data_IF_862828411086
#
_entry.id   IF_862828411086
#
_cell.length_a   1.000
_cell.length_b   1.000
_cell.length_c   1.000
_cell.angle_alpha   90.00
_cell.angle_beta   90.00
_cell.angle_gamma   90.00
#
_symmetry.space_group_name_H-M   'P 1'
#
loop_
_entity.id
_entity.type
_entity.pdbx_description
1 polymer ?
#
# COMPACT_ATOMS: atom_id res chain seq x y z
N UNK A 1 18.88 -11.08 8.47
CA UNK A 1 18.20 -9.95 8.70
C UNK A 1 18.41 -8.26 8.73
N UNK A 2 19.08 -7.99 8.14
CA UNK A 2 19.73 -6.62 7.80
C UNK A 2 18.40 -5.76 6.59
N UNK A 3 18.31 -4.85 7.02
CA UNK A 3 17.76 -3.73 6.03
C UNK A 3 18.58 -2.97 5.05
N UNK A 4 18.05 -2.55 3.90
CA UNK A 4 18.87 -1.61 2.90
C UNK A 4 17.87 -0.18 2.84
N UNK A 5 18.24 0.62 3.66
CA UNK A 5 16.96 1.76 3.94
C UNK A 5 17.58 2.68 2.81
N UNK A 6 16.42 3.46 2.40
CA UNK A 6 16.52 4.60 1.35
C UNK A 6 17.35 5.46 2.13
N UNK A 7 17.44 6.05 3.17
CA UNK A 7 18.09 7.02 3.70
C UNK A 7 18.67 6.59 5.20
N UNK A 8 20.15 7.20 5.44
CA UNK A 8 20.89 7.01 6.15
C UNK A 8 19.84 6.51 7.67
N UNK A 9 20.15 5.74 8.38
CA UNK A 9 19.34 5.17 9.68
C UNK A 9 19.09 6.08 11.19
N UNK A 10 20.36 6.74 10.76
CA UNK A 10 20.05 8.47 11.65
C UNK A 10 19.19 9.04 11.30
N UNK A 11 18.72 9.10 10.06
CA UNK A 11 17.49 9.97 9.54
C UNK A 11 16.13 9.28 9.31
N UNK A 12 16.00 7.91 9.41
CA UNK A 12 15.23 7.15 8.57
C UNK A 12 14.53 6.21 9.86
N UNK A 13 15.50 6.12 10.77
CA UNK A 13 14.65 5.09 12.08
C UNK A 13 15.17 6.18 13.40
N UNK A 14 15.86 7.49 13.09
CA UNK A 14 15.73 8.81 14.36
C UNK A 14 15.09 9.50 14.02
N UNK A 15 16.01 10.44 13.82
CA UNK A 15 15.25 12.39 13.48
C UNK A 15 13.98 12.28 12.89
N UNK A 16 13.79 11.57 11.56
CA UNK A 16 12.29 11.48 11.13
C UNK A 16 11.35 10.52 11.27
N UNK A 17 11.89 9.87 11.65
CA UNK A 17 11.20 8.48 12.42
C UNK A 17 9.89 9.40 13.57
N UNK A 18 8.83 9.13 13.55
CA UNK A 18 7.64 9.45 14.66
C UNK A 18 7.78 8.66 15.89
N UNK A 19 8.77 8.42 16.08
CA UNK A 19 9.23 8.00 17.86
C UNK A 19 8.07 8.79 18.91
N UNK A 20 8.22 8.09 19.60
CA UNK A 20 7.16 8.80 20.74
C UNK A 20 7.92 9.43 21.47
N UNK A 21 7.46 10.81 22.13
CA UNK A 21 8.33 12.08 22.74
C UNK A 21 9.15 12.97 22.35
N UNK A 22 9.33 12.55 20.74
CA UNK A 22 10.39 13.02 20.29
C UNK A 22 9.26 14.19 19.45
N UNK A 23 9.82 15.74 19.33
CA UNK A 23 9.20 16.67 18.11
C UNK A 23 9.88 16.26 16.70
N UNK A 24 8.92 15.77 15.68
CA UNK A 24 9.47 15.68 14.22
C UNK A 24 8.70 16.60 13.06
N UNK A 25 9.39 17.01 12.72
CA UNK A 25 9.06 17.47 11.47
C UNK A 25 8.24 16.25 10.17
N UNK A 26 6.76 16.92 9.90
CA UNK A 26 5.73 16.08 9.07
C UNK A 26 5.30 17.45 7.62
N UNK A 27 4.61 16.43 6.75
CA UNK A 27 3.76 16.64 5.83
C UNK A 27 2.65 16.02 6.55
N UNK A 28 1.95 17.39 7.46
CA UNK A 28 0.41 17.25 8.22
C UNK A 28 -0.83 16.61 6.92
N UNK A 29 -1.32 15.97 6.38
CA UNK A 29 -2.38 15.95 6.05
C UNK A 29 -3.52 15.67 6.96
N UNK A 30 -4.88 16.65 6.47
CA UNK A 30 -5.81 17.14 7.83
C UNK A 30 -7.14 16.69 6.28
N UNK A 31 -8.14 15.52 6.35
CA UNK A 31 -8.73 15.08 4.95
C UNK A 31 -10.38 15.26 6.07
N UNK A 32 -11.09 16.03 5.82
CA UNK A 32 -12.52 16.37 6.31
C UNK A 32 -13.17 15.23 5.54
N UNK A 33 -14.35 14.20 6.15
CA UNK A 33 -14.84 13.49 6.13
C UNK A 33 -16.09 13.61 6.37
N UNK A 34 -17.28 13.27 5.46
CA UNK A 34 -18.71 13.17 5.52
C UNK A 34 -19.01 11.86 6.27
N UNK A 35 -20.32 11.68 6.56
CA UNK A 35 -20.62 10.76 7.62
C UNK A 35 -20.76 9.58 6.94
N UNK A 36 -20.67 9.62 5.47
CA UNK A 36 -20.56 8.17 4.60
C UNK A 36 -18.95 8.07 4.69
N UNK A 37 -18.06 8.87 5.07
CA UNK A 37 -16.71 8.85 4.98
C UNK A 37 -16.25 9.38 3.47
N UNK A 38 -16.79 9.84 2.90
CA UNK A 38 -16.72 10.61 1.53
C UNK A 38 -15.58 11.78 2.02
N UNK A 39 -15.00 12.55 1.23
CA UNK A 39 -13.97 13.32 1.22
C UNK A 39 -14.76 14.41 0.70
N UNK A 40 -14.47 15.54 1.82
CA UNK A 40 -14.78 16.88 1.81
C UNK A 40 -14.59 17.86 1.79
N UNK A 41 -13.21 17.81 2.11
CA UNK A 41 -11.69 18.61 2.27
C UNK A 41 -10.75 18.35 2.29
N UNK A 42 -9.90 18.72 1.53
CA UNK A 42 -8.22 18.53 1.99
C UNK A 42 -7.11 19.81 2.14
N UNK A 43 -6.63 19.67 3.27
CA UNK A 43 -5.16 20.19 3.42
C UNK A 43 -4.34 19.89 3.48
N UNK A 44 -3.09 20.34 3.40
CA UNK A 44 -2.08 19.58 3.39
C UNK A 44 -1.00 20.97 4.05
N UNK A 45 0.08 20.55 5.06
CA UNK A 45 0.89 21.68 5.18
C UNK A 45 2.41 21.37 5.91
N UNK A 46 3.00 21.78 6.33
CA UNK A 46 4.18 21.71 6.80
C UNK A 46 3.76 21.82 8.83
N UNK A 47 3.92 21.08 9.46
CA UNK A 47 3.89 20.76 10.89
C UNK A 47 4.98 20.11 11.22
N UNK A 48 5.42 20.61 13.10
CA UNK A 48 5.95 19.85 14.06
C UNK A 48 5.04 19.34 14.97
N UNK A 49 4.85 17.60 14.92
CA UNK A 49 4.29 16.79 15.38
C UNK A 49 5.43 16.07 16.65
N UNK A 50 4.38 15.38 17.33
CA UNK A 50 5.20 14.97 18.61
C UNK A 50 4.40 13.77 18.89
N UNK A 51 4.86 12.64 18.20
CA UNK A 51 4.24 11.15 18.64
C UNK A 51 3.79 10.48 19.88
N UNK A 52 2.59 10.39 20.38
CA UNK A 52 2.53 9.56 21.79
C UNK A 52 2.54 8.65 22.14
N UNK A 53 2.62 7.92 21.28
CA UNK A 53 2.30 6.43 21.80
C UNK A 53 3.16 5.16 20.03
N UNK A 54 3.94 4.49 20.27
CA UNK A 54 4.37 3.45 19.12
C UNK A 54 3.25 2.17 19.58
N UNK A 55 2.37 1.97 18.32
CA UNK A 55 1.53 0.86 18.71
C UNK A 55 1.75 -0.36 17.80
N UNK A 56 1.18 -1.52 18.13
CA UNK A 56 1.77 -2.61 16.91
C UNK A 56 -0.02 -2.94 16.65
N UNK A 57 -0.16 -3.39 15.72
CA UNK A 57 -1.34 -3.83 15.34
C UNK A 57 -2.18 -4.76 16.08
N UNK A 58 -1.59 -5.68 16.42
CA UNK A 58 -2.12 -6.84 17.44
C UNK A 58 -2.58 -6.09 18.77
N UNK A 59 -2.07 -5.15 19.70
CA UNK A 59 -2.70 -4.40 20.66
C UNK A 59 -3.40 -3.37 20.26
N UNK A 60 -3.38 -2.86 19.19
CA UNK A 60 -4.51 -1.83 18.25
C UNK A 60 -6.01 -2.55 18.06
N UNK A 61 -5.59 -3.77 17.67
CA UNK A 61 -6.87 -4.82 17.45
C UNK A 61 -7.52 -5.15 18.88
N UNK A 62 -6.76 -5.62 19.50
CA UNK A 62 -7.56 -6.04 20.92
C UNK A 62 -7.65 -4.89 21.62
N UNK A 63 -7.68 -3.64 21.29
CA UNK A 63 -7.68 -2.41 22.68
C UNK A 63 -8.93 -1.97 21.57
N UNK A 64 -9.43 -2.07 20.44
CA UNK A 64 -10.72 -2.10 20.01
C UNK A 64 -11.63 -3.30 20.38
N UNK A 65 -11.27 -4.71 20.26
CA UNK A 65 -12.35 -5.14 20.44
C UNK A 65 -13.01 -5.36 21.98
N UNK A 66 -11.81 -5.59 22.86
CA UNK A 66 -12.37 -4.95 24.20
C UNK A 66 -12.85 -3.71 24.52
N UNK A 67 -12.92 -2.80 23.54
CA UNK A 67 -13.81 -1.65 23.74
C UNK A 67 -13.04 -0.71 24.96
N UNK A 68 -11.77 -0.49 24.91
CA UNK A 68 -10.77 0.02 25.80
C UNK A 68 -10.20 0.88 25.13
N UNK A 69 -9.67 1.07 23.84
CA UNK A 69 -9.11 1.92 22.70
C UNK A 69 -9.77 3.61 23.23
N UNK A 70 -8.77 4.60 22.52
CA UNK A 70 -8.95 5.92 22.88
C UNK A 70 -9.91 6.24 21.95
N UNK A 71 -10.57 7.25 21.60
CA UNK A 71 -10.95 8.21 20.47
C UNK A 71 -10.57 7.60 19.35
N UNK A 72 -9.60 7.88 19.04
CA UNK A 72 -8.59 8.05 17.67
C UNK A 72 -8.61 6.51 17.36
N UNK A 73 -8.23 5.49 17.90
CA UNK A 73 -8.15 4.43 17.67
C UNK A 73 -9.39 3.85 16.97
N UNK A 74 -10.39 4.05 17.89
CA UNK A 74 -11.83 3.78 18.03
C UNK A 74 -12.57 3.62 16.52
N UNK A 75 -11.91 5.43 16.41
CA UNK A 75 -12.60 5.90 15.10
C UNK A 75 -11.72 5.25 13.85
N UNK A 76 -10.67 4.49 13.71
CA UNK A 76 -10.14 3.87 13.04
C UNK A 76 -10.89 2.88 12.64
N UNK A 77 -11.92 1.96 13.09
CA UNK A 77 -12.71 0.67 12.87
C UNK A 77 -13.87 1.74 11.95
N UNK A 78 -14.13 2.60 12.55
CA UNK A 78 -15.39 3.35 12.11
C UNK A 78 -15.28 3.65 10.35
N UNK A 79 -14.04 4.81 10.68
CA UNK A 79 -13.76 5.27 9.16
C UNK A 79 -12.77 4.15 7.95
N UNK A 80 -12.46 3.22 8.74
CA UNK A 80 -11.64 1.99 7.65
C UNK A 80 -13.11 1.33 7.34
N UNK A 81 -14.36 1.07 8.17
CA UNK A 81 -15.39 0.49 7.61
C UNK A 81 -16.22 1.02 6.68
N UNK A 82 -16.24 2.36 6.90
CA UNK A 82 -16.92 3.30 5.69
C UNK A 82 -15.83 3.74 4.08
N UNK A 83 -14.45 3.51 4.53
CA UNK A 83 -13.61 3.80 3.67
C UNK A 83 -13.94 2.23 2.33
N UNK A 84 -14.02 0.93 3.17
CA UNK A 84 -14.31 -0.40 2.73
C UNK A 84 -15.63 -0.41 1.91
N UNK A 85 -16.39 0.09 2.58
CA UNK A 85 -17.69 0.06 1.46
C UNK A 85 -17.48 0.97 0.91
N UNK A 86 -16.72 2.72 0.59
CA UNK A 86 -16.56 3.04 -0.58
C UNK A 86 -15.78 2.60 -1.82
N UNK A 87 -14.86 1.74 -1.22
CA UNK A 87 -14.52 0.84 -2.08
C UNK A 87 -14.93 -0.23 -2.84
N UNK A 88 -15.64 -1.15 -2.09
CA UNK A 88 -16.45 -1.40 -2.94
C UNK A 88 -17.33 -1.19 -3.86
N UNK A 89 -17.97 -0.03 -3.55
CA UNK A 89 -18.60 1.01 -4.55
C UNK A 89 -17.96 1.46 -5.87
N UNK A 90 -17.02 1.93 -5.68
CA UNK A 90 -15.99 2.19 -6.63
C UNK A 90 -15.50 1.30 -7.79
N UNK A 91 -15.38 -0.29 -6.91
CA UNK A 91 -15.19 -1.55 -7.70
C UNK A 91 -13.69 -1.57 -7.54
N UNK A 92 -12.88 -1.26 -6.50
CA UNK A 92 -11.38 -0.98 -5.83
C UNK A 92 -11.63 -2.49 -5.38
N UNK A 93 -10.37 -2.82 -5.79
CA UNK A 93 -9.67 -4.79 -4.77
C UNK A 93 -8.67 -4.04 -3.83
N UNK A 94 -8.85 -4.70 -2.68
CA UNK A 94 -7.96 -5.30 -2.20
C UNK A 94 -7.21 -6.50 -1.82
N UNK A 95 -6.25 -6.85 -2.05
CA UNK A 95 -5.78 -8.40 -2.18
C UNK A 95 -5.25 -8.63 -0.60
N UNK A 96 -6.04 -9.53 0.14
CA UNK A 96 -5.24 -9.78 1.39
C UNK A 96 -4.67 -10.73 1.45
N UNK A 97 -3.30 -10.68 0.94
CA UNK A 97 -2.34 -11.83 0.18
C UNK A 97 -1.71 -12.34 1.85
N UNK A 98 -1.49 -13.25 2.22
CA UNK A 98 -0.89 -13.85 3.57
C UNK A 98 0.46 -13.65 3.29
N UNK A 99 0.96 -12.39 3.92
CA UNK A 99 2.95 -12.75 4.11
C UNK A 99 3.45 -13.91 4.56
N UNK A 100 4.36 -14.17 3.51
CA UNK A 100 5.16 -15.57 4.13
C UNK A 100 6.17 -15.09 5.03
N UNK A 101 6.48 -15.40 6.14
CA UNK A 101 7.78 -14.88 7.36
C UNK A 101 8.57 -15.88 7.55
N UNK A 102 9.66 -16.04 7.85
CA UNK A 102 10.93 -16.83 8.36
C UNK A 102 10.61 -16.62 9.81
N UNK A 103 10.08 -18.18 10.16
CA UNK A 103 10.05 -18.02 11.71
C UNK A 103 11.49 -19.13 12.12
N UNK A 104 12.18 -18.12 13.41
CA UNK A 104 12.92 -19.16 13.87
C UNK A 104 12.14 -20.15 14.78
N UNK A 105 12.22 -20.55 15.12
CA UNK A 105 11.81 -21.47 16.20
C UNK A 105 13.09 -22.74 16.58
N UNK A 106 13.59 -22.46 18.27
CA UNK A 106 14.11 -23.85 18.80
C UNK A 106 15.33 -23.96 18.03
N UNK A 107 16.14 -22.43 17.17
CA UNK A 107 17.48 -22.70 16.62
C UNK A 107 17.26 -23.41 14.97
N UNK A 108 16.14 -23.58 14.85
CA UNK A 108 15.73 -23.69 13.00
C UNK A 108 14.79 -22.69 12.35
N UNK A 109 14.71 -22.77 11.16
CA UNK A 109 13.97 -21.92 10.44
C UNK A 109 13.03 -22.64 10.38
N UNK A 110 11.20 -22.01 10.26
CA UNK A 110 10.22 -22.46 9.42
C UNK A 110 9.48 -21.27 8.30
N UNK A 111 8.77 -21.70 7.61
CA UNK A 111 8.20 -21.02 7.00
C UNK A 111 6.84 -20.67 7.24
N UNK A 112 6.44 -19.68 8.13
CA UNK A 112 5.20 -19.26 8.16
C UNK A 112 4.02 -18.50 7.39
N UNK A 113 2.78 -18.29 7.51
CA UNK A 113 1.79 -17.36 6.98
C UNK A 113 1.25 -16.65 7.59
N UNK A 114 1.10 -15.33 7.70
CA UNK A 114 0.28 -14.45 8.79
C UNK A 114 -0.65 -13.76 7.53
N UNK A 115 -1.71 -13.71 7.88
CA UNK A 115 -2.77 -12.79 7.59
C UNK A 115 -2.86 -11.56 8.09
N UNK A 116 -2.98 -10.58 7.71
CA UNK A 116 -3.35 -9.27 8.51
C UNK A 116 -4.32 -9.07 9.13
N UNK A 117 -3.76 -8.38 10.43
CA UNK A 117 -5.47 -8.00 11.19
C UNK A 117 -6.37 -7.10 10.75
N UNK A 118 -7.17 -6.49 11.16
CA UNK A 118 -8.69 -5.76 10.50
C UNK A 118 -7.54 -4.31 10.80
N UNK A 119 -7.71 -4.04 11.80
CA UNK A 119 -6.40 -2.69 11.94
C UNK A 119 -5.75 -2.83 11.25
N UNK A 120 -5.23 -3.33 10.55
CA UNK A 120 -4.07 -2.98 9.37
C UNK A 120 -4.57 -3.27 8.26
N UNK A 121 -6.06 -3.66 7.40
CA UNK A 121 -6.66 -2.84 6.63
C UNK A 121 -7.61 -1.92 6.91
N UNK A 122 -7.76 -1.48 8.37
CA UNK A 122 -8.53 -0.10 8.20
C UNK A 122 -7.36 1.25 7.83
N UNK A 123 -6.35 0.98 9.26
CA UNK A 123 -4.86 1.91 8.76
C UNK A 123 -4.55 2.00 6.97
N UNK A 124 -4.73 1.09 6.23
CA UNK A 124 -4.51 0.41 4.77
C UNK A 124 -5.50 1.56 4.15
N UNK A 125 -6.75 2.09 4.44
CA UNK A 125 -7.70 2.82 4.10
C UNK A 125 -7.88 4.26 4.14
N UNK A 126 -6.60 4.33 5.27
CA UNK A 126 -6.11 5.54 5.21
C UNK A 126 -5.09 6.24 4.56
N UNK A 127 -3.93 5.23 4.39
CA UNK A 127 -3.30 5.51 3.68
C UNK A 127 -3.97 5.75 1.83
N UNK A 128 -4.97 4.81 1.56
CA UNK A 128 -5.80 4.91 -0.05
C UNK A 128 -5.86 6.24 -0.26
N UNK A 129 -7.04 7.26 0.94
CA UNK A 129 -7.60 8.10 1.03
C UNK A 129 -6.54 9.20 1.02
N UNK A 130 -5.42 9.15 1.70
CA UNK A 130 -4.29 10.29 1.77
C UNK A 130 -3.68 10.20 0.02
N UNK A 131 -3.59 8.74 -0.48
CA UNK A 131 -3.30 8.64 -1.96
C UNK A 131 -3.85 9.00 -2.82
N UNK A 132 -5.18 9.05 -2.59
CA UNK A 132 -6.60 9.90 -3.49
C UNK A 132 -6.49 11.07 -3.86
N UNK A 133 -6.39 11.61 -2.43
CA UNK A 133 -6.41 13.15 -1.94
C UNK A 133 -5.11 14.00 -3.00
N UNK A 134 -3.70 13.26 -2.50
CA UNK A 134 -2.64 13.59 -3.54
C UNK A 134 -3.01 13.70 -4.86
N UNK A 135 -3.40 12.85 -5.17
CA UNK A 135 -3.91 13.00 -6.90
C UNK A 135 -4.04 13.65 -7.48
N UNK A 136 -5.70 13.93 -6.65
CA UNK A 136 -6.75 14.75 -7.14
C UNK A 136 -6.03 16.43 -7.27
N UNK A 137 -5.12 16.84 -5.57
CA UNK A 137 -4.14 17.67 -6.00
C UNK A 137 -3.42 18.39 -6.84
N UNK A 138 -2.72 16.63 -7.17
CA UNK A 138 -1.85 17.18 -8.06
C UNK A 138 -2.65 17.53 -9.56
N UNK A 139 -3.27 16.54 -9.75
CA UNK A 139 -4.04 16.58 -11.01
C UNK A 139 -4.70 17.63 -10.95
N UNK A 140 -5.74 18.34 -10.18
CA UNK A 140 -6.18 19.73 -10.39
C UNK A 140 -5.20 20.78 -10.25
N UNK A 141 -4.30 21.07 -9.72
CA UNK A 141 -3.01 21.65 -10.17
C UNK A 141 -2.38 21.00 -11.29
N UNK A 142 -2.12 20.71 -11.87
CA UNK A 142 -1.32 20.19 -13.44
C UNK A 142 -0.23 19.63 -13.44
N UNK A 143 0.20 19.35 -12.22
CA UNK A 143 1.91 19.15 -12.00
C UNK A 143 1.63 17.85 -11.56
N UNK A 144 2.74 16.81 -11.36
CA UNK A 144 2.70 15.99 -10.39
C UNK A 144 2.58 14.29 -10.84
N UNK A 145 3.00 13.45 -10.12
CA UNK A 145 2.96 12.12 -10.53
C UNK A 145 2.33 10.99 -9.67
N UNK A 146 1.55 9.77 -10.71
CA UNK A 146 0.40 9.46 -10.08
C UNK A 146 1.37 7.98 -10.20
N UNK A 147 0.57 6.83 -9.44
CA UNK A 147 1.04 5.81 -9.58
C UNK A 147 -0.22 5.19 -10.09
N UNK A 148 0.16 4.81 -11.06
CA UNK A 148 -0.97 4.47 -12.38
C UNK A 148 -1.20 2.92 -12.57
N UNK A 149 -1.95 2.42 -12.84
CA UNK A 149 -2.10 0.78 -13.25
C UNK A 149 -2.93 0.95 -14.31
N UNK A 150 -2.90 -0.15 -15.84
CA UNK A 150 -4.01 0.25 -16.74
C UNK A 150 -5.02 -0.70 -16.17
N UNK A 151 -6.12 -0.92 -17.10
CA UNK A 151 -6.85 -2.37 -16.94
C UNK A 151 -5.85 -3.11 -17.15
N UNK A 152 -6.51 -4.22 -16.58
CA UNK A 152 -6.40 -5.78 -16.89
C UNK A 152 -6.26 -6.31 -18.39
N UNK A 153 -5.61 -6.99 -18.83
CA UNK A 153 -6.29 -7.14 -20.48
C UNK A 153 -7.02 -8.43 -20.27
N UNK A 154 -7.95 -8.38 -21.84
CA UNK A 154 -8.84 -8.87 -22.30
C UNK A 154 -8.37 -10.73 -21.82
N UNK A 155 -9.48 -11.14 -21.24
CA UNK A 155 -9.55 -12.72 -20.43
C UNK A 155 -8.49 -13.17 -19.11
N UNK A 156 -7.53 -12.15 -19.05
CA UNK A 156 -7.47 -12.23 -17.33
C UNK A 156 -8.09 -12.62 -16.82
N UNK A 157 -9.15 -12.36 -16.23
CA UNK A 157 -10.40 -12.50 -15.54
C UNK A 157 -10.51 -14.64 -16.00
N UNK A 158 -10.88 -14.52 -17.31
CA UNK A 158 -10.79 -15.85 -17.80
C UNK A 158 -9.59 -16.88 -17.24
N UNK A 159 -8.34 -16.44 -17.38
CA UNK A 159 -7.26 -17.43 -16.65
C UNK A 159 -7.50 -17.13 -15.09
N UNK A 160 -7.65 -16.16 -14.43
CA UNK A 160 -7.97 -16.33 -12.99
C UNK A 160 -9.30 -17.68 -12.97
N UNK A 161 -10.59 -17.46 -13.69
CA UNK A 161 -11.60 -18.44 -13.37
C UNK A 161 -11.20 -20.09 -13.57
N UNK A 162 -9.83 -20.46 -14.24
CA UNK A 162 -9.24 -21.51 -14.60
C UNK A 162 -8.77 -22.22 -13.15
N UNK A 163 -8.16 -21.16 -12.84
CA UNK A 163 -7.10 -21.14 -11.67
C UNK A 163 -8.29 -21.46 -9.91
N UNK A 164 -9.38 -20.69 -9.77
CA UNK A 164 -10.24 -21.16 -8.89
C UNK A 164 -11.06 -22.54 -8.98
N UNK A 165 -11.31 -23.31 -10.16
CA UNK A 165 -12.01 -24.33 -10.60
C UNK A 165 -10.52 -25.20 -10.40
N UNK A 166 -9.46 -25.31 -10.68
CA UNK A 166 -8.16 -25.90 -10.17
C UNK A 166 -7.97 -25.99 -8.11
N UNK A 167 -8.22 -25.17 -8.10
CA UNK A 167 -8.33 -24.60 -6.63
C UNK A 167 -9.44 -25.06 -5.39
N UNK A 168 -10.52 -25.50 -6.92
CA UNK A 168 -11.74 -25.98 -6.10
C UNK A 168 -12.43 -24.88 -4.94
N UNK A 169 -12.48 -23.59 -5.55
CA UNK A 169 -12.95 -22.36 -5.18
C UNK A 169 -13.75 -22.09 -6.16
N UNK A 170 -14.88 -22.06 -4.86
CA UNK A 170 -16.10 -21.79 -5.96
C UNK A 170 -16.34 -20.30 -6.40
N UNK A 171 -16.94 -20.01 -7.47
CA UNK A 171 -16.78 -18.84 -8.01
C UNK A 171 -18.12 -18.53 -9.23
N UNK A 172 -19.31 -18.51 -8.91
CA UNK A 172 -20.36 -18.02 -9.50
C UNK A 172 -20.12 -17.62 -10.56
N UNK A 173 -20.54 -17.51 -11.69
CA UNK A 173 -20.70 -16.70 -13.26
C UNK A 173 -21.52 -15.04 -12.42
N UNK A 174 -22.17 -14.86 -11.40
CA UNK A 174 -22.68 -13.73 -11.12
C UNK A 174 -22.01 -13.02 -10.05
N UNK A 175 -20.63 -13.91 -9.47
CA UNK A 175 -19.74 -13.09 -8.92
C UNK A 175 -18.94 -12.29 -9.29
N UNK A 176 -18.99 -11.24 -9.25
CA UNK A 176 -17.16 -10.41 -10.06
C UNK A 176 -16.13 -10.60 -9.14
N UNK A 177 -15.19 -10.25 -9.94
CA UNK A 177 -13.63 -10.59 -9.23
C UNK A 177 -13.27 -10.08 -7.60
N UNK A 178 -14.15 -8.87 -8.26
CA UNK A 178 -14.07 -8.01 -6.50
C UNK A 178 -14.47 -8.89 -5.68
N UNK A 179 -16.31 -8.67 -5.65
CA UNK A 179 -17.23 -9.89 -4.55
C UNK A 179 -15.66 -11.15 -4.17
N UNK A 180 -15.48 -12.08 -5.25
CA UNK A 180 -14.39 -13.15 -5.03
C UNK A 180 -13.58 -13.17 -4.24
N UNK A 181 -12.92 -12.14 -4.37
CA UNK A 181 -11.24 -11.92 -3.93
C UNK A 181 -11.41 -11.74 -2.29
N UNK A 182 -12.85 -10.95 -2.15
CA UNK A 182 -13.20 -10.50 -0.59
C UNK A 182 -13.95 -11.75 0.19
N UNK A 183 -14.32 -12.54 -0.22
CA UNK A 183 -14.91 -13.25 0.45
C UNK A 183 -14.06 -14.63 0.61
N UNK A 184 -12.99 -14.56 0.37
CA UNK A 184 -11.47 -15.69 0.42
C UNK A 184 -10.97 -15.31 1.87
N UNK A 185 -10.57 -16.85 2.48
CA UNK A 185 -10.33 -16.40 3.79
C UNK A 185 -8.54 -16.56 3.57
N UNK A 186 -7.79 -16.05 3.70
CA UNK A 186 -6.28 -16.08 3.61
C UNK A 186 -5.81 -17.05 5.03
N UNK A 187 -6.36 -17.54 5.91
CA UNK A 187 -5.95 -18.76 6.25
C UNK A 187 -6.33 -20.18 5.86
N UNK A 188 -7.31 -20.10 4.86
CA UNK A 188 -7.56 -21.25 3.86
C UNK A 188 -6.11 -21.22 2.63
N UNK A 189 -5.01 -22.59 2.75
CA UNK A 189 -4.09 -22.62 1.84
C UNK A 189 -4.51 -22.32 0.33
N UNK A 190 -5.45 -22.94 -0.03
CA UNK A 190 -6.23 -22.96 -1.74
C UNK A 190 -6.71 -21.65 -1.66
N UNK A 191 -7.28 -20.23 -0.77
CA UNK A 191 -7.59 -19.36 -1.18
C UNK A 191 -6.23 -18.62 -1.18
N UNK A 192 -5.31 -18.73 -0.38
CA UNK A 192 -3.83 -17.66 -0.39
C UNK A 192 -3.25 -18.32 -1.28
N UNK A 193 -3.30 -19.59 -2.05
CA UNK A 193 -2.64 -19.59 -3.16
C UNK A 193 -3.55 -18.88 -4.48
N UNK A 194 -4.61 -18.97 -4.42
CA UNK A 194 -5.72 -18.06 -5.46
C UNK A 194 -5.16 -16.44 -5.08
N UNK A 195 -5.11 -15.76 -3.82
CA UNK A 195 -4.95 -14.58 -3.51
C UNK A 195 -3.44 -13.97 -4.09
N UNK A 196 -2.33 -15.19 -3.70
CA UNK A 196 -1.21 -14.76 -4.95
C UNK A 196 -0.94 -14.83 -6.08
N UNK A 197 -1.91 -15.99 -7.09
CA UNK A 197 -2.35 -15.56 -8.36
C UNK A 197 -3.05 -14.36 -9.01
N UNK A 198 -3.58 -14.03 -7.70
CA UNK A 198 -4.41 -12.34 -8.04
C UNK A 198 -3.62 -11.47 -8.10
N UNK A 199 -2.55 -11.67 -7.41
CA UNK A 199 -0.90 -10.31 -7.87
C UNK A 199 -0.91 -10.21 -9.22
N UNK A 200 -0.86 -10.99 -9.85
CA UNK A 200 -0.26 -11.23 -11.05
C UNK A 200 -1.35 -10.11 -12.28
N UNK A 201 -2.58 -9.57 -12.07
CA UNK A 201 -3.34 -8.41 -12.52
C UNK A 201 -2.47 -7.09 -11.92
N UNK A 202 -1.97 -7.28 -10.81
CA UNK A 202 -1.49 -5.84 -10.22
C UNK A 202 -0.12 -5.97 -11.04
N UNK A 203 0.25 -6.70 -11.57
CA UNK A 203 1.72 -6.34 -12.74
C UNK A 203 1.12 -5.44 -13.51
N UNK A 204 2.71 -4.70 -14.00
CA UNK A 204 2.00 -2.90 -15.03
C UNK A 204 1.97 -1.82 -14.05
N UNK A 205 1.43 -1.99 -13.08
CA UNK A 205 1.59 -0.90 -12.05
C UNK A 205 2.92 0.04 -12.34
N UNK A 206 2.95 1.04 -12.55
CA UNK A 206 4.07 2.27 -12.92
C UNK A 206 3.75 4.12 -12.27
N UNK A 207 5.04 4.18 -12.38
CA UNK A 207 4.75 5.85 -11.92
C UNK A 207 4.53 6.34 -13.81
N UNK A 208 3.85 7.44 -13.60
CA UNK A 208 3.00 8.51 -14.75
C UNK A 208 3.21 9.81 -14.27
N UNK A 209 4.19 10.91 -14.79
CA UNK A 209 4.48 12.20 -14.96
C UNK A 209 3.88 12.89 -15.42
N UNK A 210 3.28 13.86 -15.15
CA UNK A 210 2.46 14.79 -15.82
C UNK A 210 2.90 15.99 -15.48
N UNK A 211 2.81 17.46 -16.60
CA UNK A 211 3.30 18.89 -15.97
C UNK A 211 2.67 19.50 -17.13
N UNK A 212 1.88 20.99 -16.93
CA UNK A 212 1.76 21.82 -17.72
C UNK A 212 0.17 21.60 -18.35
N UNK A 213 -0.21 21.44 -17.22
CA UNK A 213 -2.06 20.79 -17.11
C UNK A 213 -2.21 19.77 -18.15
N UNK A 214 -1.29 19.18 -18.80
CA UNK A 214 -1.64 18.26 -19.98
C UNK A 214 -1.30 16.99 -19.17
N UNK A 215 -2.69 16.16 -18.93
CA UNK A 215 -3.02 14.95 -18.54
C UNK A 215 -2.26 13.74 -19.21
N UNK A 216 -2.11 12.89 -18.23
CA UNK A 216 -1.63 11.54 -19.09
C UNK A 216 -2.54 10.53 -19.42
N UNK A 217 -2.50 9.59 -20.74
CA UNK A 217 -4.01 8.74 -20.88
C UNK A 217 -4.26 8.22 -19.94
N UNK A 218 -3.38 7.79 -19.02
CA UNK A 218 -3.97 7.02 -17.67
C UNK A 218 -3.82 7.37 -16.44
N UNK A 219 -4.74 7.96 -15.94
CA UNK A 219 -4.73 8.67 -14.79
C UNK A 219 -4.94 7.84 -13.09
N UNK A 220 -5.55 6.53 -14.09
CA UNK A 220 -6.25 5.70 -12.66
C UNK A 220 -4.83 4.66 -12.40
N UNK A 221 -5.24 3.88 -11.15
CA UNK A 221 -5.07 2.47 -11.18
C UNK A 221 -5.90 1.28 -10.38
N UNK A 222 -6.21 0.73 -11.55
CA UNK A 222 -7.35 -0.25 -12.10
C UNK A 222 -7.45 -0.78 -10.68
N UNK A 223 -6.82 -1.41 -9.78
CA UNK A 223 -6.97 -2.30 -8.83
C UNK A 223 -7.37 -1.49 -7.25
N UNK A 224 -7.36 0.87 -7.30
CA UNK A 224 -7.73 1.24 -6.34
C UNK A 224 -9.20 1.80 -7.16
N UNK A 225 -9.26 1.72 -8.27
CA UNK A 225 -10.36 1.96 -8.82
C UNK A 225 -10.60 3.74 -9.11
N UNK A 226 -9.52 4.12 -9.29
CA UNK A 226 -9.03 5.89 -8.79
C UNK A 226 -8.25 6.39 -9.47
N UNK A 227 -7.73 7.71 -9.52
CA UNK A 227 -6.73 8.29 -8.88
C UNK A 227 -6.39 8.63 -7.90
N UNK A 228 -4.50 7.82 -8.07
CA UNK A 228 -3.85 7.25 -6.53
C UNK A 228 -2.54 7.58 -6.89
N UNK A 229 -1.66 8.01 -5.87
CA UNK A 229 -0.23 8.42 -5.76
C UNK A 229 -0.15 7.88 -4.52
N UNK A 230 1.65 7.60 -4.55
CA UNK A 230 2.27 7.16 -3.18
C UNK A 230 3.07 8.38 -2.48
N UNK A 231 2.23 9.16 -1.30
CA UNK A 231 2.68 9.93 -0.71
C UNK A 231 3.15 9.89 1.15
N UNK A 232 2.11 8.18 1.62
CA UNK A 232 2.39 7.82 2.80
C UNK A 232 3.79 7.60 3.35
N UNK A 233 4.87 7.27 2.58
CA UNK A 233 6.02 6.42 2.75
C UNK A 233 7.19 6.93 2.34
N UNK A 234 7.80 8.28 2.60
CA UNK A 234 8.84 9.24 2.22
C UNK A 234 10.34 8.62 2.98
N UNK A 235 10.13 7.95 3.63
CA UNK A 235 11.04 7.35 4.67
C UNK A 235 12.06 6.01 3.84
N UNK A 236 10.97 5.49 3.40
CA UNK A 236 11.07 4.10 2.28
C UNK A 236 10.94 3.80 1.04
N UNK A 237 10.32 5.14 0.33
CA UNK A 237 10.05 5.31 -1.02
C UNK A 237 10.36 6.86 -1.70
N UNK A 238 11.12 6.97 -2.38
CA UNK A 238 11.56 7.89 -2.93
C UNK A 238 10.56 8.71 -3.53
N UNK A 239 9.72 8.57 -4.51
CA UNK A 239 8.29 9.18 -4.90
C UNK A 239 7.56 9.81 -3.80
N UNK A 240 7.30 9.36 -2.80
CA UNK A 240 6.37 10.10 -2.17
C UNK A 240 7.04 11.40 -1.28
N UNK A 241 8.56 11.63 -1.82
CA UNK A 241 9.17 12.86 -1.48
C UNK A 241 8.65 14.07 -2.10
N UNK A 242 8.83 13.60 -3.71
CA UNK A 242 8.56 14.56 -4.60
C UNK A 242 6.72 14.82 -4.57
N UNK A 243 6.18 13.69 -4.55
CA UNK A 243 4.71 13.86 -4.16
C UNK A 243 4.15 14.47 -3.01
N UNK A 244 4.96 14.65 -2.25
CA UNK A 244 4.47 16.09 -0.15
C UNK A 244 4.77 16.88 -1.40
N UNK A 245 6.27 17.48 -1.93
CA UNK A 245 6.37 18.61 -2.38
C UNK A 245 5.33 19.46 -3.51
N UNK A 246 5.06 18.58 -4.37
CA UNK A 246 4.22 18.98 -5.26
C UNK A 246 2.45 19.45 -4.85
N UNK A 247 2.41 18.56 -3.19
CA UNK A 247 0.59 18.44 -2.92
C UNK A 247 1.07 20.04 -1.80
N UNK A 248 2.24 20.10 -1.61
CA UNK A 248 2.30 21.23 -0.76
C UNK A 248 2.44 22.66 -1.39
N UNK A 249 2.73 22.68 -3.15
CA UNK A 249 2.79 23.38 -3.71
C UNK A 249 1.67 23.78 -3.95
N UNK A 250 0.94 22.60 -4.66
CA UNK A 250 -0.81 22.33 -5.05
C UNK A 250 -1.48 23.28 -4.03
N UNK A 251 -1.58 23.04 -3.01
CA UNK A 251 -2.19 23.42 -1.49
C UNK A 251 -2.13 24.96 -1.38
N UNK A 252 -0.66 25.91 -1.80
CA UNK A 252 -0.40 26.85 -1.76
C UNK A 252 -0.87 27.79 -2.78
N UNK A 253 -0.88 27.07 -3.81
CA UNK A 253 -1.13 27.76 -5.00
C UNK A 253 -0.06 28.44 -5.25
N UNK A 254 1.11 27.80 -5.36
CA UNK A 254 2.67 28.15 -5.38
C UNK A 254 2.99 27.14 -6.80
N UNK A 255 3.89 27.90 -7.22
CA UNK A 255 4.78 26.34 -8.32
C UNK A 255 5.52 25.35 -7.69
N UNK A 256 5.56 24.35 -7.86
CA UNK A 256 6.53 23.58 -7.72
C UNK A 256 7.79 23.94 -7.44
N UNK A 257 8.57 23.31 -6.38
CA UNK A 257 10.27 23.67 -6.82
C UNK A 257 10.81 23.61 -7.77
N UNK A 258 12.00 24.22 -8.01
CA UNK A 258 12.90 23.67 -8.90
C UNK A 258 13.67 22.65 -9.12
N UNK A 259 13.95 21.96 -7.94
CA UNK A 259 14.45 20.59 -7.62
C UNK A 259 13.69 19.33 -7.91
N UNK A 260 12.42 19.62 -7.22
CA UNK A 260 11.29 18.81 -7.93
C UNK A 260 11.11 18.74 -9.78
N UNK A 261 10.81 19.65 -10.00
CA UNK A 261 10.75 19.51 -11.38
C UNK A 261 12.10 19.11 -12.58
N UNK A 262 12.83 19.40 -11.73
CA UNK A 262 14.34 19.47 -12.60
C UNK A 262 14.28 17.38 -12.46
N UNK A 263 14.14 16.77 -11.68
CA UNK A 263 14.00 15.38 -11.31
C UNK A 263 12.56 14.49 -11.88
N UNK A 264 11.47 15.38 -11.60
CA UNK A 264 10.24 14.66 -11.87
C UNK A 264 10.18 14.07 -13.19
N UNK A 265 10.75 14.18 -14.39
CA UNK A 265 10.83 13.10 -15.32
C UNK A 265 11.45 11.81 -15.30
N UNK A 266 12.43 11.66 -14.83
CA UNK A 266 13.37 10.84 -14.35
C UNK A 266 12.83 9.69 -13.30
N UNK A 267 11.99 10.26 -12.68
CA UNK A 267 11.57 9.44 -11.48
C UNK A 267 10.71 8.01 -11.61
N UNK A 268 10.44 7.82 -12.95
CA UNK A 268 9.39 6.40 -12.96
C UNK A 268 10.83 5.70 -13.47
N UNK A 269 11.75 6.33 -14.18
CA UNK A 269 12.62 5.08 -14.13
C UNK A 269 13.50 4.77 -13.08
N UNK A 270 14.27 5.50 -12.28
CA UNK A 270 14.85 5.79 -11.38
C UNK A 270 13.98 4.91 -10.29
N UNK A 271 12.53 4.61 -9.50
CA UNK A 271 11.92 3.87 -9.14
C UNK A 271 11.32 2.70 -9.57
N UNK A 272 11.43 1.99 -11.13
CA UNK A 272 11.28 1.28 -11.46
C UNK A 272 12.86 0.43 -11.79
N UNK A 273 14.03 1.04 -11.68
CA UNK A 273 15.46 0.37 -11.42
C UNK A 273 15.36 -0.52 -9.93
N UNK A 274 14.81 0.47 -8.98
CA UNK A 274 14.66 0.10 -7.49
C UNK A 274 13.99 -0.85 -7.19
N UNK A 275 13.18 -0.91 -7.82
CA UNK A 275 12.05 -1.51 -7.40
C UNK A 275 12.85 -3.20 -7.90
N UNK A 276 13.22 -3.29 -8.93
CA UNK A 276 13.47 -4.09 -9.91
C UNK A 276 14.60 -4.75 -9.15
N UNK A 277 15.64 -4.55 -8.68
CA UNK A 277 16.79 -4.29 -7.81
C UNK A 277 16.02 -5.14 -6.32
N UNK A 278 15.43 -4.47 -5.92
CA UNK A 278 14.75 -4.77 -4.21
C UNK A 278 14.55 -5.88 -4.51
N UNK A 279 13.36 -6.12 -6.25
CA UNK A 279 12.62 -7.87 -5.81
C UNK A 279 13.39 -8.64 -6.21
N UNK A 280 14.52 -8.48 -6.86
CA UNK A 280 15.93 -9.46 -7.28
C UNK A 280 16.61 -9.75 -6.10
N UNK A 281 16.75 -9.12 -4.84
CA UNK A 281 17.42 -9.23 -3.45
C UNK A 281 16.85 -9.94 -3.22
N UNK A 282 15.46 -9.78 -2.83
CA UNK A 282 14.12 -10.45 -1.88
C UNK A 282 14.11 -11.98 -2.20
N UNK A 283 14.14 -11.77 -3.60
CA UNK A 283 14.12 -13.41 -4.53
C UNK A 283 15.12 -14.44 -3.86
N UNK A 284 16.31 -13.90 -4.28
CA UNK A 284 17.64 -14.62 -3.87
C UNK A 284 17.64 -14.75 -2.54
N UNK A 285 17.29 -13.95 -1.30
CA UNK A 285 17.30 -14.03 -0.11
C UNK A 285 16.28 -15.49 0.22
N UNK A 286 15.27 -15.46 -0.19
CA UNK A 286 14.22 -16.00 -0.46
C UNK A 286 14.76 -18.11 -0.43
N UNK A 287 15.24 -17.76 -1.86
CA UNK A 287 15.63 -19.26 -2.75
C UNK A 287 16.78 -19.41 -1.92
N UNK A 288 17.82 -18.71 -1.04
CA UNK A 288 18.86 -19.49 -0.34
C UNK A 288 18.09 -20.05 0.94
N UNK A 289 17.27 -19.67 1.81
CA UNK A 289 16.74 -19.95 2.90
C UNK A 289 15.50 -21.09 2.56
N UNK A 290 14.99 -21.36 1.78
CA UNK A 290 14.13 -22.60 0.57
C UNK A 290 15.16 -23.66 0.29
N UNK A 291 16.31 -23.32 -0.10
CA UNK A 291 17.21 -24.42 0.00
C UNK A 291 18.07 -24.86 0.84
N UNK A 292 18.12 -24.27 1.70
CA UNK A 292 18.97 -24.58 3.47
C UNK A 292 17.87 -25.67 3.96
N UNK A 293 16.67 -25.13 3.98
CA UNK A 293 15.33 -26.02 3.97
C UNK A 293 15.16 -27.70 4.12
N UNK A 294 15.00 -27.54 2.25
CA UNK A 294 15.35 -28.49 2.14
C UNK A 294 16.42 -29.23 1.39
N UNK A 295 17.76 -28.87 2.26
CA UNK A 295 19.06 -29.77 1.84
C UNK A 295 18.69 -31.06 1.71
N UNK A 296 18.38 -31.17 3.07
CA UNK A 296 18.16 -32.90 4.05
C UNK A 296 17.22 -33.43 3.88
N UNK A 297 16.42 -33.34 2.75
CA UNK A 297 15.04 -33.66 2.56
C UNK A 297 15.15 -34.10 1.16
N UNK A 298 15.95 -34.42 0.49
CA UNK A 298 16.52 -35.26 -0.67
C UNK A 298 16.01 -36.14 -0.75
N UNK A 299 15.10 -36.89 -1.63
CA UNK A 299 14.64 -38.07 -1.63
C UNK A 299 13.08 -38.64 -0.54
N UNK A 300 12.81 -37.30 -0.09
CA UNK A 300 11.06 -37.19 0.19
C UNK A 300 10.28 -36.92 -0.51
N UNK A 301 8.84 -37.41 -0.01
CA UNK A 301 7.48 -36.91 -0.93
C UNK A 301 6.70 -36.53 -0.12
#
# INVERSE_FOLDING_TARGET
>A
DEKVPLHPTRLSEGTASLLPDQTCPAVLWTIDLDADGRTESVDVRRALVRSRAKLDYAHVQKSIDDGTAEEPLALLKEIGTLRERLEVERGGISLNVPEQEIVEKDGTYELGYRAPLLAYAWNAQISLLTGMAAADLMLAHGTGVLRTLPAAPDGAVGRLRRTARALHIDWPHHVSYAQLVRSLDPHLPRHAAFLQECTTLLRGAGYTVFRGGALPDVTSHAAVAAPYAHCTAPLRRLVDRYASELCLAAAADEPPPDWVLTALDSLPKEMAEGSRRAGTVERECVDIVEAALLKDRVGDI
#
